data_IF_465695151375
#
_entry.id   IF_465695151375
#
_cell.length_a   1.000
_cell.length_b   1.000
_cell.length_c   1.000
_cell.angle_alpha   90.00
_cell.angle_beta   90.00
_cell.angle_gamma   90.00
#
_symmetry.space_group_name_H-M   'P 1'
#
loop_
_entity.id
_entity.type
_entity.pdbx_description
1 polymer ?
#
# COMPACT_ATOMS: atom_id res chain seq x y z
N UNK A 1 -3.49 -4.60 -6.71
CA UNK A 1 -2.70 -5.62 -5.88
C UNK A 1 -1.23 -5.82 -6.95
N UNK A 2 -0.08 -5.72 -6.19
CA UNK A 2 1.46 -5.52 -6.77
C UNK A 2 1.33 -7.11 -8.11
N UNK A 3 1.58 -7.05 -9.37
CA UNK A 3 1.92 -8.41 -10.06
C UNK A 3 2.06 -9.73 -9.23
N UNK A 4 2.52 -9.97 -8.40
CA UNK A 4 2.45 -11.32 -7.50
C UNK A 4 1.53 -11.48 -6.93
N UNK A 5 0.71 -10.35 -6.29
CA UNK A 5 -0.34 -10.94 -5.63
C UNK A 5 -1.48 -10.86 -6.60
N UNK A 6 -1.57 -10.43 -7.88
CA UNK A 6 -2.82 -10.77 -8.80
C UNK A 6 -2.47 -12.33 -9.22
N UNK A 7 -1.12 -12.61 -9.14
CA UNK A 7 -0.60 -14.29 -9.36
C UNK A 7 -1.14 -15.34 -8.44
N UNK A 8 -1.02 -15.10 -7.14
CA UNK A 8 -1.59 -15.58 -5.74
C UNK A 8 -3.02 -15.51 -5.61
N UNK A 9 -3.45 -14.19 -6.00
CA UNK A 9 -5.15 -14.26 -6.36
C UNK A 9 -5.65 -15.18 -7.53
N UNK A 10 -5.09 -14.87 -8.55
CA UNK A 10 -5.47 -16.19 -9.39
C UNK A 10 -4.96 -17.54 -9.42
N UNK A 11 -4.23 -17.93 -8.41
CA UNK A 11 -3.95 -19.33 -7.85
C UNK A 11 -4.92 -19.53 -6.68
N UNK A 12 -4.95 -18.84 -5.83
CA UNK A 12 -6.49 -18.81 -4.61
C UNK A 12 -7.79 -19.14 -5.43
N UNK A 13 -8.04 -17.89 -6.29
CA UNK A 13 -9.20 -18.37 -7.24
C UNK A 13 -9.10 -19.60 -7.71
N UNK A 14 -8.70 -20.17 -8.71
CA UNK A 14 -8.48 -21.25 -9.18
C UNK A 14 -8.69 -23.00 -8.15
N UNK A 15 -8.17 -21.89 -6.64
CA UNK A 15 -8.27 -23.19 -5.92
C UNK A 15 -9.59 -23.67 -5.04
N UNK A 16 -10.20 -22.48 -5.18
CA UNK A 16 -11.36 -21.69 -4.76
C UNK A 16 -12.58 -22.23 -5.82
N UNK A 17 -11.93 -22.40 -6.77
CA UNK A 17 -13.53 -22.36 -7.70
C UNK A 17 -15.12 -22.80 -7.76
N UNK A 18 -14.86 -24.35 -6.98
CA UNK A 18 -15.40 -25.45 -6.86
C UNK A 18 -16.73 -24.77 -6.11
N UNK A 19 -16.28 -23.96 -5.29
CA UNK A 19 -17.04 -23.26 -3.94
C UNK A 19 -17.57 -21.95 -4.95
N UNK A 20 -17.48 -21.64 -6.44
CA UNK A 20 -18.39 -20.13 -6.84
C UNK A 20 -19.52 -20.85 -7.50
N UNK A 21 -20.40 -20.22 -7.56
CA UNK A 21 -21.81 -19.98 -7.83
C UNK A 21 -21.29 -19.82 -9.42
N UNK A 22 -22.12 -20.17 -10.25
CA UNK A 22 -22.36 -19.76 -11.90
C UNK A 22 -23.82 -19.99 -12.00
N UNK A 23 -24.89 -18.95 -12.47
CA UNK A 23 -25.91 -19.38 -13.04
C UNK A 23 -26.77 -18.20 -14.17
N UNK A 24 -27.37 -18.82 -15.05
CA UNK A 24 -27.97 -18.10 -16.13
C UNK A 24 -29.46 -16.84 -15.29
N UNK A 25 -29.93 -16.89 -13.91
CA UNK A 25 -30.55 -15.61 -13.74
C UNK A 25 -30.20 -15.47 -12.59
N UNK A 26 -30.18 -13.69 -12.24
CA UNK A 26 -29.78 -13.43 -10.67
C UNK A 26 -30.16 -14.46 -9.83
N UNK A 27 -29.61 -14.21 -8.54
CA UNK A 27 -29.38 -14.31 -7.22
C UNK A 27 -28.59 -13.72 -6.68
N UNK A 28 -29.46 -13.44 -5.12
CA UNK A 28 -28.74 -12.97 -4.17
C UNK A 28 -27.27 -12.55 -3.76
N UNK A 29 -26.88 -14.16 -4.05
CA UNK A 29 -25.55 -13.76 -3.67
C UNK A 29 -24.50 -14.31 -4.59
N UNK A 30 -25.06 -13.88 -5.80
CA UNK A 30 -24.40 -13.51 -6.83
C UNK A 30 -24.22 -11.96 -7.24
N UNK A 31 -23.04 -11.64 -6.78
CA UNK A 31 -22.71 -10.49 -6.59
C UNK A 31 -22.40 -9.17 -8.16
N UNK A 32 -21.64 -10.94 -9.22
CA UNK A 32 -21.17 -10.38 -10.61
C UNK A 32 -21.89 -10.39 -11.69
N UNK A 33 -22.07 -10.06 -13.42
CA UNK A 33 -22.38 -10.55 -13.91
C UNK A 33 -21.58 -10.17 -15.53
N UNK A 34 -21.98 -11.23 -16.18
CA UNK A 34 -21.03 -10.93 -17.80
C UNK A 34 -21.97 -11.60 -19.00
N UNK A 35 -22.02 -10.29 -19.36
CA UNK A 35 -22.90 -10.36 -21.23
C UNK A 35 -22.10 -11.47 -22.31
N UNK A 36 -22.49 -12.57 -22.34
CA UNK A 36 -21.80 -13.17 -23.25
C UNK A 36 -21.93 -12.75 -25.01
N UNK A 37 -22.95 -11.76 -24.81
CA UNK A 37 -22.88 -11.09 -26.48
C UNK A 37 -22.17 -9.59 -26.57
N UNK A 38 -21.88 -9.59 -25.56
CA UNK A 38 -20.91 -8.62 -25.17
C UNK A 38 -19.73 -8.36 -24.86
N UNK A 39 -18.50 -8.60 -25.44
CA UNK A 39 -17.11 -9.02 -25.19
C UNK A 39 -16.38 -7.99 -24.03
N UNK A 40 -16.74 -8.06 -22.96
CA UNK A 40 -15.90 -7.15 -22.04
C UNK A 40 -15.63 -7.77 -20.56
N UNK A 41 -15.32 -7.03 -19.53
CA UNK A 41 -15.03 -7.32 -18.19
C UNK A 41 -16.07 -7.46 -17.48
N UNK A 42 -16.17 -8.46 -16.39
CA UNK A 42 -17.60 -8.56 -15.52
C UNK A 42 -17.81 -7.00 -14.43
N UNK A 43 -18.98 -7.18 -14.73
CA UNK A 43 -19.87 -5.63 -14.09
C UNK A 43 -20.24 -6.18 -12.55
N UNK A 44 -20.74 -5.26 -11.93
CA UNK A 44 -21.29 -5.68 -10.60
C UNK A 44 -22.81 -5.88 -10.96
N UNK A 45 -23.65 -6.35 -10.39
CA UNK A 45 -25.29 -6.44 -10.43
C UNK A 45 -25.98 -5.23 -9.76
N UNK A 46 -26.53 -4.80 -11.21
CA UNK A 46 -26.67 -3.54 -10.70
C UNK A 46 -28.57 -3.44 -9.63
N UNK A 47 -29.10 -2.67 -8.97
CA UNK A 47 -30.09 -3.27 -8.68
C UNK A 47 -31.32 -3.03 -9.44
N UNK A 48 -31.40 -3.02 -10.75
CA UNK A 48 -32.50 -2.86 -11.90
C UNK A 48 -31.87 -3.26 -12.75
N UNK A 49 -31.11 -3.87 -13.04
CA UNK A 49 -30.34 -4.87 -14.45
C UNK A 49 -31.40 -5.90 -14.99
N UNK A 50 -32.04 -5.92 -16.67
CA UNK A 50 -33.02 -6.19 -17.01
C UNK A 50 -32.43 -7.43 -17.29
N UNK A 51 -32.18 -8.92 -16.94
CA UNK A 51 -31.82 -9.91 -17.67
C UNK A 51 -31.59 -10.18 -18.24
N UNK A 52 -30.68 -10.82 -19.39
CA UNK A 52 -31.31 -11.39 -20.26
C UNK A 52 -30.51 -13.08 -20.66
N UNK A 53 -31.24 -13.94 -21.97
CA UNK A 53 -30.52 -15.38 -21.62
C UNK A 53 -29.22 -15.39 -21.91
N UNK A 54 -28.14 -14.45 -22.56
CA UNK A 54 -26.76 -14.23 -22.51
C UNK A 54 -25.94 -13.37 -21.75
N UNK A 55 -26.77 -13.07 -20.13
CA UNK A 55 -26.24 -12.75 -19.31
C UNK A 55 -26.15 -14.09 -18.14
N UNK A 56 -25.00 -14.01 -17.27
CA UNK A 56 -24.24 -15.21 -16.99
C UNK A 56 -24.23 -14.47 -14.98
N UNK A 57 -24.37 -14.58 -14.41
CA UNK A 57 -23.90 -14.07 -13.12
C UNK A 57 -22.91 -15.19 -11.79
N UNK A 58 -22.53 -14.58 -11.39
CA UNK A 58 -21.59 -15.51 -10.84
C UNK A 58 -21.46 -14.85 -9.23
N UNK A 59 -21.26 -15.65 -8.34
CA UNK A 59 -21.05 -15.79 -7.16
C UNK A 59 -20.00 -16.12 -6.11
N UNK A 60 -19.01 -15.83 -5.01
CA UNK A 60 -18.32 -16.24 -4.60
C UNK A 60 -18.33 -16.52 -2.94
N UNK A 61 -19.84 -15.53 -2.57
CA UNK A 61 -20.28 -16.10 -1.02
C UNK A 61 -19.33 -17.26 -0.43
N UNK A 62 -20.05 -18.56 -1.06
CA UNK A 62 -19.94 -19.82 -0.62
C UNK A 62 -18.02 -20.23 -0.21
N UNK A 63 -17.48 -19.30 -1.18
CA UNK A 63 -15.81 -19.69 -0.49
C UNK A 63 -15.68 -18.58 0.20
N UNK A 64 -15.92 -17.46 0.91
CA UNK A 64 -15.55 -16.43 2.05
C UNK A 64 -15.35 -17.33 3.34
N UNK A 65 -16.24 -18.51 3.87
CA UNK A 65 -15.72 -19.50 4.79
C UNK A 65 -14.66 -20.52 4.89
N UNK A 66 -14.63 -20.64 3.49
CA UNK A 66 -12.84 -21.31 2.96
C UNK A 66 -11.84 -20.39 3.26
N UNK A 67 -11.86 -19.16 3.21
CA UNK A 67 -10.77 -18.43 2.82
C UNK A 67 -10.69 -17.76 4.65
N UNK A 68 -11.75 -17.98 5.15
CA UNK A 68 -11.59 -16.98 6.58
C UNK A 68 -11.10 -18.66 7.11
N UNK A 69 -11.10 -19.50 7.10
CA UNK A 69 -10.08 -21.00 7.26
C UNK A 69 -8.64 -20.83 7.40
N UNK A 70 -8.79 -20.15 5.69
CA UNK A 70 -7.27 -20.19 5.65
C UNK A 70 -6.26 -19.04 6.46
N UNK A 71 -7.03 -17.97 6.26
CA UNK A 71 -6.70 -16.79 7.15
C UNK A 71 -6.11 -17.05 8.26
N UNK A 72 -6.86 -17.82 9.73
CA UNK A 72 -6.94 -17.86 11.23
C UNK A 72 -5.77 -18.93 11.00
N UNK A 73 -6.32 -19.80 10.02
CA UNK A 73 -4.80 -20.81 9.94
C UNK A 73 -3.47 -19.70 10.24
N UNK A 74 -3.20 -19.23 9.08
CA UNK A 74 -2.13 -18.95 8.81
C UNK A 74 -1.52 -17.25 9.89
N UNK A 75 -2.75 -16.81 10.48
CA UNK A 75 -2.66 -15.74 11.39
C UNK A 75 -1.98 -16.77 12.80
N UNK A 76 -2.42 -18.00 13.20
CA UNK A 76 -2.00 -18.37 15.07
C UNK A 76 -1.08 -19.27 14.62
N UNK A 77 -0.97 -20.06 13.34
CA UNK A 77 -0.28 -21.36 13.27
C UNK A 77 1.01 -20.39 12.22
N UNK A 78 1.92 -20.73 13.04
CA UNK A 78 3.26 -20.41 11.92
C UNK A 78 4.19 -21.58 11.48
N UNK A 79 3.88 -22.62 12.44
CA UNK A 79 4.83 -24.38 12.17
C UNK A 79 4.42 -24.59 10.81
N UNK A 80 3.50 -24.29 10.04
CA UNK A 80 2.96 -25.09 8.60
C UNK A 80 3.20 -23.36 8.01
N UNK A 81 4.02 -23.23 7.25
CA UNK A 81 3.68 -21.78 6.37
C UNK A 81 2.63 -22.61 4.75
N UNK A 82 1.12 -21.62 4.47
CA UNK A 82 0.70 -21.82 3.61
C UNK A 82 1.45 -22.09 2.23
N UNK A 83 1.17 -23.42 1.65
CA UNK A 83 2.18 -23.81 0.19
C UNK A 83 0.99 -24.37 -0.87
N UNK A 84 -0.28 -24.30 -0.44
CA UNK A 84 -1.10 -24.73 -1.15
C UNK A 84 -1.02 -23.40 -2.82
N UNK A 85 -0.79 -21.86 -2.30
CA UNK A 85 -0.56 -21.23 -3.45
C UNK A 85 0.43 -20.84 -4.09
N UNK A 86 1.71 -21.38 -3.49
CA UNK A 86 3.11 -21.15 -4.12
C UNK A 86 4.00 -21.02 -3.24
N UNK A 87 5.52 -21.48 -3.29
CA UNK A 87 6.47 -21.56 -2.29
C UNK A 87 7.76 -20.26 -2.41
N UNK A 88 7.06 -19.62 -3.98
CA UNK A 88 7.51 -18.19 -4.13
C UNK A 88 7.21 -17.36 -3.53
N UNK A 89 6.10 -17.24 -2.96
CA UNK A 89 5.67 -16.06 -2.19
C UNK A 89 5.45 -16.05 -0.61
N UNK A 90 5.94 -15.07 0.03
CA UNK A 90 5.51 -14.71 1.25
C UNK A 90 4.80 -15.01 2.32
N UNK A 91 4.50 -15.54 3.37
CA UNK A 91 3.25 -15.88 3.88
C UNK A 91 2.47 -14.53 4.64
N UNK A 92 3.38 -13.54 4.71
CA UNK A 92 2.46 -12.12 4.65
C UNK A 92 1.98 -12.14 3.48
N UNK A 93 2.55 -11.69 2.79
CA UNK A 93 2.04 -11.69 0.98
C UNK A 93 1.00 -11.66 0.70
N UNK A 94 0.93 -14.04 1.26
CA UNK A 94 -0.16 -14.67 1.09
C UNK A 94 -1.38 -14.46 1.72
N UNK A 95 -1.35 -14.04 3.04
CA UNK A 95 -2.06 -13.28 4.09
C UNK A 95 -2.62 -11.75 3.81
N UNK A 96 -1.84 -11.37 3.18
CA UNK A 96 -2.82 -9.74 2.46
C UNK A 96 -3.57 -9.70 1.53
N UNK A 97 -3.32 -11.26 0.40
CA UNK A 97 -4.02 -11.10 -0.54
C UNK A 97 -5.67 -11.94 -0.23
N UNK A 98 -5.65 -12.68 0.39
CA UNK A 98 -6.45 -13.83 1.36
C UNK A 98 -7.75 -12.68 1.62
N UNK A 99 -6.92 -11.72 2.49
CA UNK A 99 -7.87 -11.06 3.41
C UNK A 99 -8.51 -9.67 2.14
N UNK A 100 -7.51 -9.53 1.37
CA UNK A 100 -8.21 -8.62 -0.10
C UNK A 100 -9.25 -9.27 -0.73
N UNK A 101 -9.02 -10.61 -1.05
CA UNK A 101 -10.29 -11.31 -1.71
C UNK A 101 -11.44 -11.18 -0.53
N UNK A 102 -11.26 -11.66 0.40
CA UNK A 102 -12.41 -11.41 1.14
C UNK A 102 -13.23 -10.25 1.42
N UNK A 103 -12.43 -9.02 1.43
CA UNK A 103 -13.09 -7.91 1.07
C UNK A 103 -13.97 -7.77 -0.02
N UNK A 104 -13.70 -8.61 -1.47
CA UNK A 104 -14.16 -8.33 -2.29
C UNK A 104 -15.33 -9.52 -2.55
N UNK A 105 -14.87 -10.51 -2.31
CA UNK A 105 -16.22 -11.95 -2.15
C UNK A 105 -16.80 -11.84 -1.53
N UNK A 106 -16.66 -10.89 -0.43
CA UNK A 106 -18.16 -10.80 0.74
C UNK A 106 -19.53 -10.06 -0.27
N UNK A 107 -20.38 -10.32 0.60
CA UNK A 107 -21.92 -9.74 0.07
C UNK A 107 -22.09 -8.57 -0.05
N UNK A 108 -21.31 -7.51 0.57
CA UNK A 108 -20.94 -6.15 0.11
C UNK A 108 -19.93 -5.58 -0.52
N UNK A 109 -19.13 -6.06 -1.61
CA UNK A 109 -18.07 -5.39 -1.95
C UNK A 109 -17.79 -4.15 -1.80
N UNK A 110 -16.54 -3.40 -1.49
CA UNK A 110 -16.34 -1.98 -1.99
C UNK A 110 -17.12 -1.52 -3.12
N UNK A 111 -17.94 -0.22 -3.17
CA UNK A 111 -17.94 -0.10 -4.60
C UNK A 111 -17.69 1.32 -4.39
N UNK A 112 -17.89 1.96 -5.76
CA UNK A 112 -17.76 3.07 -6.23
C UNK A 112 -18.71 4.27 -5.71
N UNK A 113 -18.46 4.60 -4.41
CA UNK A 113 -19.29 5.49 -3.70
C UNK A 113 -19.32 7.03 -4.17
N UNK A 114 -18.04 7.42 -4.47
CA UNK A 114 -17.88 9.31 -5.14
C UNK A 114 -17.63 9.41 -6.30
N UNK A 115 -18.67 10.14 -6.98
CA UNK A 115 -18.55 10.95 -7.92
C UNK A 115 -17.48 11.54 -8.67
N UNK A 116 -17.15 11.08 -9.53
CA UNK A 116 -15.66 11.49 -10.36
C UNK A 116 -15.73 12.78 -11.04
N UNK A 117 -15.55 13.77 -10.68
CA UNK A 117 -15.74 15.30 -11.55
C UNK A 117 -14.71 14.89 -12.80
N UNK A 118 -14.93 15.16 -14.29
CA UNK A 118 -13.77 15.26 -15.16
C UNK A 118 -12.94 16.68 -14.69
N UNK A 119 -11.62 16.75 -15.44
CA UNK A 119 -11.20 18.09 -15.08
C UNK A 119 -10.09 17.90 -16.16
N UNK A 120 -9.71 19.30 -16.90
CA UNK A 120 -8.47 18.69 -18.09
C UNK A 120 -7.42 19.73 -16.94
N UNK A 121 -6.60 18.62 -16.44
CA UNK A 121 -5.29 19.14 -15.63
C UNK A 121 -3.79 18.29 -16.29
N UNK A 122 -2.63 18.69 -15.56
CA UNK A 122 -1.81 17.75 -15.47
C UNK A 122 -1.48 17.70 -14.48
N UNK A 123 -0.56 16.43 -14.09
CA UNK A 123 -0.27 16.54 -12.64
C UNK A 123 1.53 15.20 -13.27
N UNK A 124 2.10 15.82 -12.37
CA UNK A 124 4.16 15.59 -11.96
C UNK A 124 4.10 14.09 -11.33
N UNK A 125 4.44 13.37 -11.92
CA UNK A 125 4.26 12.08 -11.60
C UNK A 125 5.58 11.31 -11.13
N UNK A 126 6.02 11.09 -10.15
CA UNK A 126 7.48 10.24 -10.02
C UNK A 126 7.26 9.23 -9.67
N UNK A 127 8.32 7.99 -9.55
CA UNK A 127 7.49 6.97 -8.99
C UNK A 127 8.85 6.42 -7.86
N UNK A 128 8.79 5.47 -6.92
CA UNK A 128 9.58 4.27 -6.25
C UNK A 128 10.00 5.22 -5.01
N UNK A 129 9.69 4.64 -4.08
CA UNK A 129 9.56 4.65 -2.58
C UNK A 129 10.52 6.07 -2.19
N UNK A 130 12.34 5.38 -2.58
CA UNK A 130 13.53 6.55 -2.07
C UNK A 130 12.56 8.06 -2.68
N UNK A 131 12.33 8.13 -3.93
CA UNK A 131 12.46 9.24 -4.13
C UNK A 131 11.16 9.78 -3.54
N UNK A 132 10.05 9.51 -3.05
CA UNK A 132 9.01 9.98 -2.66
C UNK A 132 9.06 10.28 -1.30
N UNK A 133 9.61 9.22 -0.35
CA UNK A 133 10.39 9.11 0.91
C UNK A 133 11.62 10.55 1.19
N UNK A 134 11.72 11.04 -0.14
CA UNK A 134 12.58 12.61 0.30
C UNK A 134 11.96 13.52 -0.73
N UNK A 135 10.37 13.30 -1.56
CA UNK A 135 9.71 14.39 -2.26
C UNK A 135 8.92 14.89 -0.93
N UNK A 136 8.11 14.14 -0.36
CA UNK A 136 6.62 14.60 0.82
C UNK A 136 7.47 15.62 1.91
N UNK A 137 6.88 15.88 2.50
CA UNK A 137 6.80 16.82 3.88
C UNK A 137 7.85 15.89 4.83
N UNK A 138 9.63 16.67 4.91
CA UNK A 138 9.92 16.01 5.94
C UNK A 138 10.23 16.60 7.18
N UNK A 139 10.42 15.88 8.56
CA UNK A 139 10.54 16.43 9.44
C UNK A 139 11.84 17.05 9.49
N UNK A 140 12.16 18.23 10.32
CA UNK A 140 13.36 18.86 10.35
C UNK A 140 14.38 18.23 11.24
N UNK A 141 15.75 17.79 10.74
CA UNK A 141 16.40 17.05 11.60
C UNK A 141 16.95 17.51 12.60
N UNK A 142 17.37 18.99 12.32
CA UNK A 142 17.35 20.17 13.59
C UNK A 142 17.12 20.25 14.46
N UNK A 143 15.56 20.35 14.15
CA UNK A 143 14.84 20.28 15.36
C UNK A 143 15.06 18.66 16.55
N UNK A 144 15.26 17.96 15.95
CA UNK A 144 15.57 16.68 17.16
C UNK A 144 16.58 16.80 18.48
N UNK A 145 15.69 16.44 19.47
CA UNK A 145 16.55 16.64 20.94
C UNK A 145 17.03 15.59 21.41
N UNK A 146 17.03 14.79 21.20
CA UNK A 146 17.06 13.55 21.70
C UNK A 146 18.38 12.30 21.05
N UNK A 147 18.87 12.72 19.76
CA UNK A 147 19.87 12.27 19.39
C UNK A 147 21.65 12.64 19.27
N UNK A 148 22.59 11.34 19.35
CA UNK A 148 24.08 11.54 19.93
C UNK A 148 24.21 12.90 18.44
N UNK A 149 25.05 13.66 18.65
CA UNK A 149 26.41 13.96 17.53
C UNK A 149 26.57 12.99 16.89
N UNK A 150 26.60 12.00 17.00
CA UNK A 150 27.31 10.96 15.86
C UNK A 150 25.71 10.62 15.38
N UNK A 151 24.72 10.33 15.83
CA UNK A 151 23.50 10.20 14.95
C UNK A 151 22.87 11.23 14.00
N UNK A 152 23.00 11.98 14.86
CA UNK A 152 22.41 13.62 13.68
C UNK A 152 23.64 13.80 12.64
N UNK A 153 24.73 12.89 13.04
CA UNK A 153 25.74 13.27 11.44
C UNK A 153 25.17 11.97 10.68
N UNK A 154 25.21 10.64 11.21
CA UNK A 154 24.39 10.17 10.59
C UNK A 154 23.24 9.83 9.58
N UNK A 155 22.38 10.25 10.08
CA UNK A 155 21.02 11.21 9.54
C UNK A 155 21.20 12.57 8.69
N UNK A 156 22.48 12.98 9.00
CA UNK A 156 22.35 14.11 7.85
C UNK A 156 22.89 13.67 6.63
N UNK A 157 23.56 12.94 7.02
CA UNK A 157 24.41 11.96 5.35
C UNK A 157 23.27 11.29 4.66
N UNK A 158 22.69 10.76 5.70
CA UNK A 158 21.41 9.69 5.15
C UNK A 158 20.59 10.58 4.29
N UNK A 159 20.18 11.91 4.52
CA UNK A 159 19.29 12.65 4.15
C UNK A 159 19.81 13.33 2.86
N UNK A 160 20.87 13.62 3.00
CA UNK A 160 21.76 14.27 1.89
C UNK A 160 21.63 15.95 2.35
N UNK A 161 21.50 16.25 3.72
CA UNK A 161 21.58 17.69 4.28
C UNK A 161 23.06 18.25 4.77
N UNK A 162 24.17 17.30 4.65
CA UNK A 162 25.40 17.84 4.95
C UNK A 162 26.18 18.67 3.32
N UNK A 163 26.10 19.40 3.92
CA UNK A 163 27.14 20.42 3.16
C UNK A 163 27.98 19.54 1.91
N UNK A 164 27.17 19.65 0.50
CA UNK A 164 27.91 19.73 -0.63
C UNK A 164 26.99 19.37 -1.64
N UNK A 165 26.55 20.28 -2.63
CA UNK A 165 25.47 20.06 -3.49
C UNK A 165 25.73 18.97 -4.28
N UNK A 166 25.54 17.43 -4.20
CA UNK A 166 25.54 16.71 -5.51
C UNK A 166 25.15 14.93 -5.13
N UNK A 167 23.99 15.45 -3.79
CA UNK A 167 23.46 13.98 -3.40
C UNK A 167 21.83 14.22 -3.80
N UNK A 168 21.50 14.75 -4.49
CA UNK A 168 20.14 14.62 -4.93
C UNK A 168 19.67 13.33 -5.45
N UNK A 169 19.10 12.73 -5.12
CA UNK A 169 18.41 11.70 -5.41
C UNK A 169 17.76 11.62 -7.27
N UNK A 170 18.64 11.58 -7.86
CA UNK A 170 17.79 11.72 -9.13
C UNK A 170 16.75 10.67 -9.62
N UNK A 171 15.83 11.92 -9.33
CA UNK A 171 14.11 11.15 -9.68
C UNK A 171 13.66 12.10 -10.49
N UNK A 172 13.07 11.45 -11.90
CA UNK A 172 12.50 11.44 -12.93
C UNK A 172 10.84 11.96 -12.58
N UNK A 173 10.49 13.32 -13.57
CA UNK A 173 9.29 13.39 -13.13
C UNK A 173 8.97 13.02 -14.75
N UNK A 174 7.32 12.31 -14.35
CA UNK A 174 6.64 12.47 -15.77
C UNK A 174 5.37 13.48 -15.65
N UNK A 175 5.04 14.26 -16.86
CA UNK A 175 3.63 14.53 -16.75
C UNK A 175 2.27 13.93 -17.44
N UNK A 176 1.23 13.66 -16.66
CA UNK A 176 0.42 13.00 -17.22
C UNK A 176 -0.87 13.63 -16.99
N UNK A 177 -1.65 13.97 -18.48
CA UNK A 177 -2.96 14.02 -18.04
C UNK A 177 -4.06 13.67 -17.47
N UNK A 178 -4.45 14.15 -16.91
CA UNK A 178 -5.95 13.81 -15.66
C UNK A 178 -7.12 14.11 -16.35
N UNK A 179 -7.66 12.87 -16.71
CA UNK A 179 -9.48 13.15 -17.20
C UNK A 179 -9.97 13.25 -16.43
N UNK A 180 -10.05 12.84 -14.60
CA UNK A 180 -11.12 12.73 -13.50
C UNK A 180 -10.43 12.67 -12.48
N UNK A 181 -11.27 13.12 -11.19
CA UNK A 181 -10.45 13.05 -10.15
C UNK A 181 -11.85 12.97 -8.84
N UNK A 182 -11.47 11.98 -7.48
CA UNK A 182 -12.43 11.85 -6.83
C UNK A 182 -11.64 11.92 -5.61
N UNK A 183 -12.43 12.26 -3.88
CA UNK A 183 -11.42 13.01 -3.01
C UNK A 183 -10.16 11.81 -3.30
N UNK A 184 -10.08 10.24 -3.30
CA UNK A 184 -9.15 9.61 -3.02
C UNK A 184 -8.70 8.71 -4.07
N UNK A 185 -8.74 9.02 -5.16
CA UNK A 185 -8.26 8.72 -6.69
C UNK A 185 -8.46 9.66 -7.74
N UNK A 186 -7.45 9.36 -8.70
CA UNK A 186 -7.08 10.24 -9.93
C UNK A 186 -7.35 9.26 -11.03
N UNK A 187 -7.91 9.84 -12.37
CA UNK A 187 -7.92 8.58 -13.66
C UNK A 187 -6.91 10.09 -14.52
N UNK A 188 -6.08 9.37 -14.74
CA UNK A 188 -5.45 9.57 -15.97
C UNK A 188 -4.83 9.02 -16.90
N UNK A 189 -4.09 9.53 -18.10
CA UNK A 189 -3.76 8.96 -19.32
C UNK A 189 -2.11 9.21 -18.90
N UNK A 190 -1.25 8.06 -19.45
CA UNK A 190 0.11 7.67 -19.59
C UNK A 190 0.56 7.93 -20.96
N UNK A 191 1.59 9.41 -21.05
CA UNK A 191 1.96 9.39 -22.41
C UNK A 191 3.08 8.07 -23.45
N UNK A 192 2.88 8.61 -24.27
CA UNK A 192 3.93 6.75 -25.25
C UNK A 192 5.17 7.16 -24.56
N UNK A 193 5.71 8.29 -24.23
CA UNK A 193 7.23 8.50 -24.17
C UNK A 193 7.30 8.26 -23.05
N UNK A 194 6.34 7.70 -21.75
CA UNK A 194 6.25 7.75 -20.61
C UNK A 194 5.98 6.54 -20.14
N UNK A 195 5.96 6.65 -18.86
CA UNK A 195 5.16 5.13 -17.54
C UNK A 195 5.83 3.77 -18.00
N UNK A 196 7.62 3.55 -18.61
CA UNK A 196 8.05 2.41 -18.94
C UNK A 196 7.86 2.12 -17.46
N UNK A 197 8.10 2.08 -16.35
CA UNK A 197 8.09 1.74 -14.95
C UNK A 197 6.86 1.20 -14.55
N UNK A 198 5.17 1.93 -15.12
CA UNK A 198 4.47 1.41 -14.30
C UNK A 198 3.75 0.34 -14.75
N UNK A 199 3.77 -0.42 -13.43
CA UNK A 199 2.21 -1.92 -12.88
C UNK A 199 1.46 -1.66 -12.07
N UNK A 200 0.65 -1.95 -12.16
CA UNK A 200 -0.31 -2.48 -11.02
C UNK A 200 0.12 -2.32 -9.46
N UNK A 201 0.19 -1.85 -8.64
CA UNK A 201 0.63 -1.69 -7.71
C UNK A 201 1.96 -1.02 -7.16
N UNK A 202 2.48 -0.28 -8.35
CA UNK A 202 3.59 0.81 -8.23
C UNK A 202 3.55 1.88 -7.41
N UNK A 203 3.86 2.17 -6.31
CA UNK A 203 4.15 4.02 -5.64
C UNK A 203 4.50 4.99 -6.49
N UNK A 204 3.49 6.02 -6.31
CA UNK A 204 3.69 7.22 -7.12
C UNK A 204 3.40 8.36 -6.23
N UNK A 205 4.46 8.67 -6.54
CA UNK A 205 4.72 10.47 -5.78
C UNK A 205 3.85 11.47 -7.00
N UNK A 206 2.37 12.03 -6.48
CA UNK A 206 1.91 13.05 -7.38
C UNK A 206 1.90 15.11 -6.94
N UNK A 207 2.30 15.33 -8.03
CA UNK A 207 2.34 16.59 -7.51
C UNK A 207 1.33 17.64 -8.13
N UNK A 208 0.20 18.65 -7.83
CA UNK A 208 -0.20 18.90 -8.78
C UNK A 208 0.59 20.68 -9.51
N UNK A 209 0.36 20.97 -10.36
CA UNK A 209 1.41 22.21 -11.15
C UNK A 209 1.32 23.20 -9.92
N UNK A 210 0.10 23.45 -9.26
CA UNK A 210 0.22 24.68 -8.57
C UNK A 210 0.30 24.15 -7.41
N UNK A 211 0.64 23.57 -6.70
CA UNK A 211 0.94 22.32 -5.38
C UNK A 211 2.00 22.64 -5.00
N UNK A 212 3.22 22.96 -4.47
CA UNK A 212 4.13 22.50 -3.65
C UNK A 212 4.64 21.21 -2.76
N UNK A 213 3.25 20.44 -2.35
CA UNK A 213 3.23 19.36 -1.63
C UNK A 213 3.04 18.08 -2.31
N UNK A 214 3.65 17.35 -2.53
CA UNK A 214 3.73 15.73 -3.05
C UNK A 214 2.40 15.10 -2.11
N UNK A 215 1.72 14.60 -2.72
CA UNK A 215 1.01 13.36 -2.38
C UNK A 215 1.28 11.90 -2.46
N UNK A 216 1.09 10.84 -1.70
CA UNK A 216 1.63 9.61 -2.10
C UNK A 216 0.46 9.06 -2.58
N UNK A 217 0.31 8.25 -3.71
CA UNK A 217 -0.59 7.39 -4.49
C UNK A 217 0.21 6.17 -4.86
N UNK A 218 -1.00 5.04 -5.25
CA UNK A 218 -0.62 3.57 -5.84
C UNK A 218 -1.23 3.53 -7.26
N UNK A 219 -0.48 3.05 -8.34
CA UNK A 219 -1.20 2.37 -9.68
C UNK A 219 -2.18 1.30 -9.17
N UNK A 220 -3.49 1.33 -9.57
CA UNK A 220 -4.31 0.38 -9.11
C UNK A 220 -5.10 -0.18 -10.29
N UNK A 221 -5.15 0.49 -11.49
CA UNK A 221 -5.72 -0.26 -12.86
C UNK A 221 -5.20 0.09 -13.91
N UNK A 222 -5.12 -0.31 -15.12
CA UNK A 222 -4.45 -0.02 -16.07
C UNK A 222 -5.39 -0.82 -17.20
N UNK A 223 -5.17 0.29 -18.07
CA UNK A 223 -6.20 -0.38 -19.06
C UNK A 223 -5.78 0.27 -20.75
N UNK A 224 -5.59 0.04 -21.31
CA UNK A 224 -5.18 -0.04 -22.71
C UNK A 224 -6.32 0.92 -23.63
N UNK A 225 -6.68 1.39 -23.98
CA UNK A 225 -7.84 1.58 -24.83
C UNK A 225 -7.55 1.66 -26.74
N UNK A 226 -8.62 1.25 -27.69
CA UNK A 226 -7.98 0.87 -28.90
C UNK A 226 -6.97 1.68 -29.85
N UNK A 227 -7.08 3.10 -28.95
CA UNK A 227 -5.89 3.90 -30.01
C UNK A 227 -4.41 3.76 -29.02
N UNK A 228 -4.31 2.88 -28.33
CA UNK A 228 -3.32 2.70 -27.74
C UNK A 228 -2.91 3.07 -26.85
N UNK A 229 -3.81 3.87 -26.25
CA UNK A 229 -3.67 5.22 -25.23
C UNK A 229 -3.64 4.38 -23.56
N UNK A 230 -2.79 4.55 -22.82
CA UNK A 230 -2.90 3.74 -21.38
C UNK A 230 -3.63 4.36 -20.54
N UNK A 231 -4.27 4.45 -19.81
CA UNK A 231 -5.00 5.00 -18.79
C UNK A 231 -4.99 4.27 -18.05
N UNK A 232 -4.23 5.29 -16.40
CA UNK A 232 -4.31 5.00 -15.36
C UNK A 232 -4.56 5.18 -14.12
N UNK A 233 -5.81 4.05 -13.28
CA UNK A 233 -6.55 4.56 -12.14
C UNK A 233 -5.61 4.98 -11.07
N UNK A 234 -4.97 5.81 -9.93
CA UNK A 234 -4.32 6.08 -8.98
C UNK A 234 -5.02 6.50 -7.75
N UNK A 235 -4.77 5.51 -6.74
CA UNK A 235 -5.58 5.71 -5.60
C UNK A 235 -4.98 6.64 -4.89
N UNK A 236 -4.93 7.37 -4.38
CA UNK A 236 -4.42 8.41 -3.51
C UNK A 236 -4.15 8.34 -2.25
N UNK A 237 -3.06 7.65 -1.79
CA UNK A 237 -3.17 7.28 -0.28
C UNK A 237 -2.80 8.36 1.17
N UNK A 238 -2.04 9.41 0.31
CA UNK A 238 -2.25 10.14 1.49
C UNK A 238 -1.92 11.44 1.01
N UNK A 239 -2.56 12.81 1.03
CA UNK A 239 -2.42 14.29 0.85
C UNK A 239 -1.64 15.36 1.36
N UNK A 240 -1.38 14.73 2.90
CA UNK A 240 -0.34 14.98 3.36
C UNK A 240 0.70 14.21 4.48
N UNK A 241 1.42 13.05 3.54
CA UNK A 241 2.54 12.68 3.72
C UNK A 241 3.65 13.07 5.05
N UNK A 242 4.11 12.35 5.65
CA UNK A 242 5.37 12.83 6.74
C UNK A 242 6.11 11.82 6.05
N UNK A 243 7.27 12.49 6.17
CA UNK A 243 8.66 11.56 6.19
C UNK A 243 9.16 11.59 6.93
N UNK A 244 9.24 10.43 7.44
CA UNK A 244 10.17 10.36 9.14
C UNK A 244 11.32 9.49 9.34
N UNK A 245 12.12 9.45 10.21
CA UNK A 245 13.34 8.28 10.64
C UNK A 245 12.89 7.37 11.26
N UNK A 246 13.16 5.73 11.44
CA UNK A 246 12.66 4.85 12.13
C UNK A 246 13.87 4.63 12.79
N UNK A 247 13.93 4.31 14.15
CA UNK A 247 14.81 3.95 15.06
C UNK A 247 14.80 2.82 15.63
N UNK A 248 15.54 1.56 15.27
CA UNK A 248 15.04 0.17 15.63
C UNK A 248 15.66 -0.03 17.31
N UNK A 249 14.78 0.24 17.79
CA UNK A 249 14.76 0.22 19.42
C UNK A 249 15.02 -1.83 20.24
N UNK A 250 15.20 -3.04 19.28
CA UNK A 250 14.72 -4.48 19.05
C UNK A 250 13.61 -4.99 18.30
N UNK A 251 14.37 -6.05 18.31
CA UNK A 251 13.19 -7.37 17.54
C UNK A 251 12.53 -7.92 19.05
N UNK A 252 10.64 -7.86 18.74
CA UNK A 252 10.27 -8.45 19.70
C UNK A 252 11.08 -9.32 20.91
N UNK A 253 9.75 -9.77 21.61
CA UNK A 253 10.90 -10.57 22.80
C UNK A 253 11.83 -10.89 23.71
N UNK A 254 12.66 -10.30 22.42
CA UNK A 254 14.29 -9.55 23.63
C UNK A 254 13.79 -8.27 23.97
N UNK A 255 12.99 -8.26 25.05
CA UNK A 255 13.83 -7.17 26.11
C UNK A 255 13.87 -7.47 27.65
N UNK A 256 14.92 -6.92 27.88
CA UNK A 256 15.46 -6.75 29.72
C UNK A 256 16.16 -7.88 30.41
N UNK A 257 17.60 -7.44 29.78
CA UNK A 257 18.31 -7.99 30.85
C UNK A 257 19.74 -7.37 30.19
N UNK A 258 19.98 -6.92 29.07
CA UNK A 258 21.35 -6.46 28.15
C UNK A 258 21.62 -4.98 28.20
N UNK A 259 20.37 -4.43 28.51
CA UNK A 259 20.40 -2.55 28.08
C UNK A 259 21.34 -1.85 28.97
N UNK A 260 20.94 -1.88 29.88
CA UNK A 260 21.47 -0.96 31.30
C UNK A 260 23.06 -1.72 31.50
N UNK A 261 23.77 -2.08 31.21
CA UNK A 261 25.27 -2.85 31.70
C UNK A 261 26.14 -2.75 30.68
N UNK A 262 25.67 -2.64 29.45
CA UNK A 262 26.96 -2.23 27.82
C UNK A 262 26.98 -1.19 27.94
N UNK A 263 28.71 -0.53 28.19
CA UNK A 263 29.28 0.63 28.33
C UNK A 263 30.08 0.50 26.54
N UNK A 264 29.37 0.09 25.78
CA UNK A 264 29.72 0.02 24.08
C UNK A 264 28.91 1.36 23.59
N UNK A 265 29.29 1.58 22.52
CA UNK A 265 28.80 2.91 21.14
C UNK A 265 27.92 2.05 20.77
N UNK A 266 27.04 2.24 20.83
CA UNK A 266 25.86 1.30 20.31
C UNK A 266 25.81 2.45 18.91
N UNK A 267 25.58 1.57 17.56
CA UNK A 267 25.07 1.94 16.49
C UNK A 267 23.29 1.63 16.18
N UNK A 268 22.64 2.67 15.98
CA UNK A 268 21.92 2.67 15.66
C UNK A 268 21.48 2.68 14.11
N UNK A 269 20.60 1.67 13.99
CA UNK A 269 19.84 1.44 12.20
C UNK A 269 18.88 2.29 12.20
N UNK A 270 18.54 3.35 11.37
CA UNK A 270 18.39 4.31 10.87
C UNK A 270 17.42 4.18 9.65
N UNK A 271 16.28 4.24 8.93
CA UNK A 271 15.50 3.89 7.52
C UNK A 271 14.46 4.51 7.58
N UNK A 272 14.67 5.38 6.49
CA UNK A 272 13.45 6.08 6.10
C UNK A 272 11.79 5.62 6.23
N UNK A 273 10.71 6.13 6.34
CA UNK A 273 9.48 6.10 6.80
C UNK A 273 8.81 6.99 6.27
N UNK A 274 7.82 6.72 5.15
CA UNK A 274 6.82 7.61 5.15
C UNK A 274 5.12 7.20 5.92
N UNK A 275 4.96 7.97 7.02
CA UNK A 275 3.47 8.41 7.50
C UNK A 275 2.58 8.53 6.66
N UNK A 276 1.52 7.05 6.44
CA UNK A 276 0.34 7.46 6.02
C UNK A 276 -1.03 8.26 6.98
N UNK A 277 -1.29 9.69 7.23
CA UNK A 277 -2.45 9.81 7.87
C UNK A 277 -3.69 8.84 7.49
N UNK A 278 -4.59 8.71 8.56
CA UNK A 278 -5.86 8.64 8.58
C UNK A 278 -6.57 9.70 7.58
N UNK A 279 -7.85 9.39 7.21
CA UNK A 279 -8.58 10.49 6.18
C UNK A 279 -8.64 11.73 7.35
N UNK A 280 -8.72 11.49 8.78
CA UNK A 280 -8.89 12.65 9.42
C UNK A 280 -7.58 14.02 9.68
N UNK A 281 -6.66 13.10 9.46
CA UNK A 281 -5.12 13.48 9.37
C UNK A 281 -4.64 13.49 11.14
N UNK A 282 -5.54 12.47 12.13
CA UNK A 282 -5.36 12.28 13.73
C UNK A 282 -4.11 11.39 13.66
N UNK A 283 -3.79 10.53 12.48
CA UNK A 283 -2.64 9.81 12.72
C UNK A 283 -2.91 8.63 13.81
N UNK A 284 -3.89 8.33 14.22
CA UNK A 284 -4.66 7.59 15.31
C UNK A 284 -4.42 5.87 14.55
N UNK A 285 -5.42 5.73 13.35
CA UNK A 285 -5.09 4.81 12.88
C UNK A 285 -4.56 5.23 11.35
N UNK A 286 -3.44 5.64 11.27
CA UNK A 286 -2.14 5.54 10.55
C UNK A 286 -1.31 4.36 9.99
N UNK A 287 -0.91 4.47 8.81
CA UNK A 287 -0.20 3.17 8.27
C UNK A 287 1.12 4.31 8.16
N UNK A 288 1.55 2.81 7.23
CA UNK A 288 3.13 3.53 7.05
C UNK A 288 3.59 2.96 6.21
N UNK A 289 4.70 3.45 5.16
CA UNK A 289 5.65 2.98 4.01
C UNK A 289 6.82 2.38 4.63
N UNK A 290 6.76 1.55 4.23
CA UNK A 290 9.05 1.70 4.36
C UNK A 290 9.45 0.60 3.23
N UNK A 291 10.64 0.32 3.05
CA UNK A 291 11.67 -0.26 2.53
C UNK A 291 10.64 -2.02 2.19
N UNK A 292 11.04 -2.45 1.29
CA UNK A 292 11.13 -3.64 1.05
C UNK A 292 11.52 -4.18 1.81
N UNK A 293 10.78 -5.73 2.10
CA UNK A 293 11.41 -6.88 3.41
C UNK A 293 11.96 -5.97 4.88
N UNK A 294 11.27 -5.04 4.57
CA UNK A 294 11.75 -4.36 6.18
C UNK A 294 10.76 -4.75 7.25
N UNK A 295 9.64 -5.00 6.87
CA UNK A 295 8.42 -5.90 8.14
C UNK A 295 9.02 -6.84 8.29
N UNK A 296 8.69 -6.36 9.76
CA UNK A 296 9.08 -7.49 11.12
C UNK A 296 8.10 -7.69 12.15
N UNK A 297 7.11 -8.47 11.87
CA UNK A 297 5.80 -8.39 12.59
C UNK A 297 6.45 -8.09 14.46
N UNK A 298 5.63 -7.19 15.28
CA UNK A 298 6.12 -7.08 16.07
C UNK A 298 7.56 -6.52 17.20
N UNK A 299 8.19 -5.96 15.96
CA UNK A 299 8.98 -5.46 15.73
C UNK A 299 8.76 -3.96 16.60
N UNK A 300 9.54 -3.33 17.73
CA UNK A 300 9.84 -1.80 18.06
C UNK A 300 10.81 -0.86 17.48
N UNK A 301 9.96 0.00 16.66
CA UNK A 301 11.21 1.10 16.30
C UNK A 301 10.41 2.54 17.10
N UNK A 302 11.08 3.34 17.45
CA UNK A 302 11.18 4.65 17.84
C UNK A 302 11.26 5.60 16.32
N UNK A 303 10.08 6.40 16.14
CA UNK A 303 9.61 7.33 15.00
C UNK A 303 9.77 8.39 15.53
N UNK A 304 11.21 9.04 14.67
CA UNK A 304 11.48 10.67 15.23
C UNK A 304 10.48 11.59 14.31
N UNK A 305 9.95 12.17 15.41
CA UNK A 305 9.19 13.34 14.63
C UNK A 305 9.05 14.83 14.99
N UNK A 306 10.55 15.04 14.73
CA UNK A 306 11.10 16.54 14.87
C UNK A 306 11.55 16.58 16.75
N UNK A 307 11.06 17.25 17.38
CA UNK A 307 11.36 17.57 18.48
C UNK A 307 10.68 16.22 19.42
N UNK A 308 9.84 15.70 19.11
CA UNK A 308 9.45 14.19 19.67
C UNK A 308 9.61 13.12 19.03
N UNK A 309 9.64 12.15 19.99
CA UNK A 309 9.93 10.58 19.63
C UNK A 309 9.24 10.00 20.19
N UNK A 310 8.42 8.95 19.38
CA UNK A 310 7.30 8.14 19.77
C UNK A 310 7.83 6.75 19.49
N UNK A 311 7.34 5.63 20.52
CA UNK A 311 7.73 4.05 20.11
C UNK A 311 6.20 3.80 19.57
N UNK A 312 6.75 2.63 18.61
CA UNK A 312 5.64 2.03 17.55
C UNK A 312 6.06 0.21 17.78
N UNK A 313 4.65 -0.21 17.43
CA UNK A 313 5.17 -2.13 17.04
C UNK A 313 4.43 -1.93 16.13
N UNK A 314 5.16 -2.58 15.04
CA UNK A 314 4.24 -3.09 13.81
C UNK A 314 3.73 -4.45 14.05
N UNK A 315 2.26 -4.11 13.66
CA UNK A 315 1.28 -5.02 13.64
C UNK A 315 0.86 -5.66 12.51
N UNK A 316 0.96 -5.39 11.30
CA UNK A 316 0.21 -6.15 10.26
C UNK A 316 1.21 -5.34 8.57
N UNK A 317 1.00 -6.41 7.73
CA UNK A 317 1.57 -6.05 6.10
C UNK A 317 0.58 -6.21 5.61
N UNK A 318 -0.11 -4.65 5.17
CA UNK A 318 -1.14 -3.93 4.66
C UNK A 318 -1.02 -4.53 3.25
N UNK A 319 -0.02 -4.33 2.72
CA UNK A 319 0.02 -3.87 1.21
C UNK A 319 1.67 -4.37 0.78
N UNK A 320 2.58 -5.20 -0.49
CA UNK A 320 3.60 -5.09 -0.56
C UNK A 320 4.03 -4.71 -2.15
N UNK A 321 4.72 -3.87 -2.27
CA UNK A 321 5.39 -3.56 -3.73
C UNK A 321 6.66 -4.17 -4.17
N UNK A 322 7.25 -3.49 -5.63
CA UNK A 322 8.14 -3.70 -5.97
C UNK A 322 9.56 -3.24 -5.19
N UNK A 323 9.21 -1.95 -4.40
CA UNK A 323 10.20 -1.25 -3.67
C UNK A 323 9.65 -0.89 -2.48
N UNK A 324 8.48 -1.23 -1.88
CA UNK A 324 7.77 -0.77 -0.63
C UNK A 324 7.07 -1.55 0.62
N UNK A 325 6.14 -1.82 1.27
CA UNK A 325 6.18 -2.37 2.14
C UNK A 325 4.83 -1.45 2.69
N UNK A 326 3.50 -1.59 2.93
CA UNK A 326 2.52 -1.02 3.58
C UNK A 326 2.29 -1.71 4.87
N UNK A 327 2.50 -0.86 6.01
CA UNK A 327 2.53 -1.84 7.32
C UNK A 327 1.65 -0.86 8.45
N UNK A 328 0.74 -1.50 9.07
CA UNK A 328 -0.45 -1.49 10.19
C UNK A 328 1.36 -0.90 11.40
N UNK A 329 0.42 -0.34 11.92
CA UNK A 329 1.40 -0.07 13.57
C UNK A 329 0.97 0.37 14.95
N UNK A 330 1.23 0.59 15.87
CA UNK A 330 0.32 0.77 17.35
C UNK A 330 1.36 1.57 18.01
N UNK A 331 0.95 3.04 18.51
CA UNK A 331 1.61 4.09 19.34
C UNK A 331 1.89 3.20 20.81
N UNK A 332 2.80 3.43 20.90
CA UNK A 332 2.86 2.90 22.52
C UNK A 332 2.99 3.96 23.59
N UNK A 333 2.24 4.05 24.69
CA UNK A 333 2.14 4.76 25.54
C UNK A 333 3.84 5.17 26.54
N UNK A 334 4.21 6.40 26.28
CA UNK A 334 5.32 6.63 27.07
C UNK A 334 5.25 6.26 28.33
N UNK A 335 4.10 5.63 29.01
CA UNK A 335 4.36 5.57 30.51
C UNK A 335 4.05 3.66 30.70
N UNK A 336 4.63 2.71 30.50
CA UNK A 336 4.43 1.64 30.46
C UNK A 336 6.54 1.04 30.42
N UNK A 337 6.87 1.73 31.03
CA UNK A 337 8.28 1.68 31.28
C UNK A 337 9.05 1.47 32.68
#
# INVERSE_FOLDING_TARGET
MAPDQIEVSYRIAGRLVSFFDFKAEPDPDCTYVIDLSRPGAPANVGGNLPATPTMRFFGTVKAVPAVEKIIRQNEHDFAEPERRFGNEFTPAGKLTVLKHLLTYWGRNPPHRHQERKGISATIDVTHGFKAISQLVTRVDIDSMVNLSEKDTTVLKNRSGIGLAADDDVEYVTEEWPVLDISVDGIGCTIPRAAGNWVKIGDLCGLKAKNSQLWWVGMIRRLKTDPQDIVHAGVEVLAKKPLSVWLRTLGKGAEKVSNWESSSGSFEYDYFPAILLPDAYNSYVNATMLIESGSFVLDSIYQVMMGEKSREIKLTGLLAEGEDYEQVSFEWLDPEQG
#
